data_IF_494385335075
#
_entry.id   IF_494385335075
#
_cell.length_a   1.000
_cell.length_b   1.000
_cell.length_c   1.000
_cell.angle_alpha   90.00
_cell.angle_beta   90.00
_cell.angle_gamma   90.00
#
_symmetry.space_group_name_H-M   'P 1'
#
loop_
_entity.id
_entity.type
_entity.pdbx_description
1 polymer ?
#
# COMPACT_ATOMS: atom_id res chain seq x y z
N UNK A 1 -9.25 -12.91 16.16
CA UNK A 1 -10.41 -13.24 15.96
C UNK A 1 -10.21 -13.20 13.95
N UNK A 2 -10.95 -13.86 13.95
CA UNK A 2 -11.38 -14.19 12.65
C UNK A 2 -12.90 -13.88 12.27
N UNK A 3 -13.35 -13.31 11.15
CA UNK A 3 -14.40 -12.46 10.92
C UNK A 3 -14.64 -12.84 9.50
N UNK A 4 -16.10 -13.36 8.52
CA UNK A 4 -16.04 -13.68 7.29
C UNK A 4 -17.18 -13.04 7.34
N UNK A 5 -17.63 -12.73 5.57
CA UNK A 5 -18.75 -11.98 5.16
C UNK A 5 -18.85 -12.30 3.71
N UNK A 6 -19.89 -12.70 3.18
CA UNK A 6 -20.12 -12.91 1.64
C UNK A 6 -20.01 -11.19 1.27
N UNK A 7 -20.01 -10.96 0.39
CA UNK A 7 -20.08 -9.77 -0.04
C UNK A 7 -20.51 -9.87 -1.78
N UNK A 8 -22.22 -9.13 -1.73
CA UNK A 8 -22.40 -9.77 -3.52
C UNK A 8 -22.15 -8.48 -4.31
N UNK A 9 -22.35 -7.19 -3.85
CA UNK A 9 -21.43 -6.33 -4.25
C UNK A 9 -20.24 -5.33 -3.40
N UNK A 10 -19.01 -5.03 -3.85
CA UNK A 10 -18.04 -4.46 -3.59
C UNK A 10 -18.57 -3.10 -3.27
N UNK A 11 -18.73 -2.39 -1.56
CA UNK A 11 -18.64 -0.53 -1.75
C UNK A 11 -17.29 -0.44 -2.27
N UNK A 12 -17.57 0.76 -3.36
CA UNK A 12 -16.12 1.38 -3.62
C UNK A 12 -15.27 2.08 -2.83
N UNK A 13 -16.16 2.86 -1.44
CA UNK A 13 -15.52 3.41 -0.70
C UNK A 13 -14.97 2.77 0.61
N UNK A 14 -15.55 1.69 1.23
CA UNK A 14 -14.60 1.04 2.45
C UNK A 14 -14.96 -0.75 2.02
N UNK A 15 -15.45 -1.07 0.64
CA UNK A 15 -15.23 -2.31 0.41
C UNK A 15 -16.54 -3.14 0.79
N UNK A 16 -16.60 -3.14 2.07
CA UNK A 16 -17.96 -3.49 2.74
C UNK A 16 -18.68 -2.44 2.71
N UNK A 17 -20.36 -3.22 3.62
CA UNK A 17 -21.48 -1.71 3.57
C UNK A 17 -20.49 -1.40 5.14
N UNK A 18 -21.17 0.35 5.10
CA UNK A 18 -20.85 1.10 6.04
C UNK A 18 -21.13 0.71 7.51
N UNK A 19 -22.27 0.06 7.75
CA UNK A 19 -23.01 -0.61 8.21
C UNK A 19 -22.12 -1.60 9.45
N UNK A 20 -21.26 -2.88 8.21
CA UNK A 20 -20.18 -3.93 8.81
C UNK A 20 -18.52 -2.98 9.26
N UNK A 21 -18.82 -1.90 8.48
CA UNK A 21 -17.81 -1.61 8.99
C UNK A 21 -17.59 -0.48 10.19
N UNK A 22 -18.94 -0.21 10.78
CA UNK A 22 -19.14 0.21 12.23
C UNK A 22 -18.72 -0.95 13.66
N UNK A 23 -19.47 -2.47 13.06
CA UNK A 23 -19.51 -3.53 13.66
C UNK A 23 -18.16 -3.76 13.55
N UNK A 24 -17.18 -3.98 12.62
CA UNK A 24 -15.72 -4.11 12.73
C UNK A 24 -15.19 -3.36 13.60
N UNK A 25 -15.20 -2.25 13.61
CA UNK A 25 -14.82 -1.11 14.71
C UNK A 25 -15.07 -1.67 15.98
N UNK A 26 -16.08 -1.58 16.21
CA UNK A 26 -16.73 -2.12 17.93
C UNK A 26 -16.12 -3.11 17.91
N UNK A 27 -16.15 -4.43 17.28
CA UNK A 27 -15.46 -5.47 17.49
C UNK A 27 -13.97 -5.70 18.26
N UNK A 28 -13.04 -4.53 17.12
CA UNK A 28 -11.37 -4.19 17.28
C UNK A 28 -11.47 -3.19 19.00
N UNK A 29 -12.01 -2.64 18.88
CA UNK A 29 -12.10 -1.88 20.44
C UNK A 29 -11.94 -2.58 21.68
N UNK A 30 -13.32 -3.63 21.32
CA UNK A 30 -13.84 -4.63 22.57
C UNK A 30 -12.31 -5.45 22.45
N UNK A 31 -12.16 -5.97 21.77
CA UNK A 31 -10.89 -7.25 21.55
C UNK A 31 -9.69 -6.48 21.93
N UNK A 32 -9.38 -5.03 21.95
CA UNK A 32 -7.97 -4.52 22.15
C UNK A 32 -7.19 -4.33 21.05
N UNK A 33 -7.92 -4.87 19.67
CA UNK A 33 -6.96 -4.78 18.40
C UNK A 33 -6.48 -4.06 17.87
N UNK A 34 -4.98 -4.37 17.57
CA UNK A 34 -3.98 -3.47 17.33
C UNK A 34 -4.03 -2.81 15.57
N UNK A 35 -4.27 -3.91 15.27
CA UNK A 35 -4.57 -3.71 13.70
C UNK A 35 -5.18 -4.66 13.33
N UNK A 36 -5.71 -4.68 11.80
CA UNK A 36 -7.36 -4.64 11.31
C UNK A 36 -6.22 -5.25 9.70
N UNK A 37 -6.62 -6.74 9.51
CA UNK A 37 -6.16 -7.29 7.89
C UNK A 37 -7.44 -7.66 7.51
N UNK A 38 -7.60 -7.16 6.08
CA UNK A 38 -8.23 -7.48 5.03
C UNK A 38 -7.47 -8.56 4.27
N UNK A 39 -8.57 -9.91 3.82
CA UNK A 39 -8.20 -10.89 3.36
C UNK A 39 -8.56 -10.51 1.51
N UNK A 40 -8.65 -9.30 1.29
CA UNK A 40 -8.45 -8.77 0.02
C UNK A 40 -7.51 -7.82 -0.38
N UNK A 41 -7.74 -7.43 -1.95
CA UNK A 41 -6.96 -6.03 -1.80
C UNK A 41 -7.47 -5.30 -2.19
N UNK A 42 -7.32 -3.66 -1.23
CA UNK A 42 -7.89 -2.84 -1.06
C UNK A 42 -7.84 -2.04 -2.01
N UNK A 43 -8.24 -0.74 -2.70
CA UNK A 43 -8.11 0.42 -3.33
C UNK A 43 -7.27 1.73 -2.37
N UNK A 44 -6.56 2.44 -2.27
CA UNK A 44 -5.47 3.48 -1.55
C UNK A 44 -6.90 4.31 -0.80
N UNK A 45 -8.32 4.85 -1.49
CA UNK A 45 -9.47 5.32 -0.53
C UNK A 45 -10.17 3.99 0.30
N UNK A 46 -10.09 2.61 -0.20
CA UNK A 46 -10.36 2.33 0.87
C UNK A 46 -10.22 1.80 2.01
N UNK A 47 -8.37 1.89 1.85
CA UNK A 47 -7.85 1.66 3.19
C UNK A 47 -8.09 2.81 3.60
N UNK A 48 -8.04 3.96 3.52
CA UNK A 48 -7.57 5.47 3.88
C UNK A 48 -8.98 5.12 4.75
N UNK A 49 -10.43 5.36 4.05
CA UNK A 49 -11.50 5.49 4.97
C UNK A 49 -12.35 4.14 6.13
N UNK A 50 -11.20 3.12 5.89
CA UNK A 50 -11.10 1.88 6.73
C UNK A 50 -10.52 2.71 7.73
N UNK A 51 -9.47 2.65 7.89
CA UNK A 51 -8.38 3.34 8.91
C UNK A 51 -8.97 4.79 9.65
N UNK A 52 -9.63 5.82 8.57
CA UNK A 52 -10.62 7.16 8.95
C UNK A 52 -11.36 6.42 10.45
N UNK A 53 -12.14 5.39 9.56
CA UNK A 53 -13.84 4.95 10.21
C UNK A 53 -13.77 4.21 12.01
N UNK A 54 -12.30 3.01 11.58
CA UNK A 54 -12.24 1.88 12.52
C UNK A 54 -11.16 2.36 13.62
N UNK A 55 -10.60 3.88 13.57
CA UNK A 55 -9.38 4.21 14.05
C UNK A 55 -7.93 3.47 14.28
N UNK A 56 -7.59 2.57 13.84
CA UNK A 56 -6.57 1.23 13.62
C UNK A 56 -6.20 1.04 12.60
N UNK A 57 -4.53 0.73 12.47
CA UNK A 57 -4.01 0.91 11.42
C UNK A 57 -4.80 -0.57 10.20
N UNK A 58 -5.33 -0.43 9.00
CA UNK A 58 -5.58 -1.18 8.35
C UNK A 58 -4.23 -1.64 7.21
N UNK A 59 -4.67 -3.02 7.12
CA UNK A 59 -3.92 -3.48 6.29
C UNK A 59 -4.81 -4.62 4.95
N UNK A 60 -4.28 -4.40 3.80
CA UNK A 60 -4.53 -6.00 3.21
C UNK A 60 -3.87 -6.89 2.72
N UNK A 61 -4.38 -7.88 1.69
CA UNK A 61 -3.72 -8.93 1.79
C UNK A 61 -2.43 -8.40 1.16
N UNK A 62 -2.19 -8.19 0.30
CA UNK A 62 -0.77 -7.85 -0.67
C UNK A 62 0.29 -7.14 0.60
N UNK A 63 -0.85 -6.08 1.53
CA UNK A 63 0.52 -5.35 2.48
C UNK A 63 1.25 -6.52 3.03
N UNK A 64 0.22 -7.62 3.67
CA UNK A 64 0.70 -8.53 4.68
C UNK A 64 1.52 -9.19 3.91
N UNK A 65 1.54 -9.45 2.91
CA UNK A 65 2.71 -10.87 2.07
C UNK A 65 3.96 -10.08 1.84
N UNK A 66 3.55 -9.16 1.74
CA UNK A 66 4.93 -8.27 1.27
C UNK A 66 5.79 -7.74 2.51
N UNK A 67 5.25 -7.63 3.79
CA UNK A 67 5.63 -7.76 5.01
C UNK A 67 6.30 -9.09 5.19
N UNK A 68 5.59 -10.17 4.91
CA UNK A 68 5.94 -11.68 5.40
C UNK A 68 7.39 -12.08 4.39
N UNK A 69 7.50 -11.62 2.97
CA UNK A 69 8.58 -11.63 2.28
C UNK A 69 9.84 -10.94 2.50
N UNK A 70 9.82 -9.51 3.15
CA UNK A 70 10.56 -8.51 3.45
C UNK A 70 11.02 -9.06 4.71
N UNK A 71 10.69 -10.06 5.57
CA UNK A 71 11.14 -10.05 6.54
C UNK A 71 12.04 -11.66 6.23
N UNK A 72 11.72 -12.13 5.47
CA UNK A 72 12.17 -13.70 5.09
C UNK A 72 13.39 -13.43 4.09
N UNK A 73 13.45 -12.46 3.33
CA UNK A 73 14.70 -12.06 2.22
C UNK A 73 15.93 -11.54 2.94
N UNK A 74 16.73 -13.32 2.69
CA UNK A 74 17.82 -13.17 2.96
C UNK A 74 18.99 -12.96 2.22
N UNK A 75 18.67 -12.74 1.06
CA UNK A 75 19.66 -13.12 -0.28
C UNK A 75 19.49 -11.21 -0.87
N UNK A 76 20.34 -10.97 -1.45
CA UNK A 76 20.02 -9.58 -1.71
C UNK A 76 19.62 -9.59 -3.45
N UNK A 77 18.90 -10.74 -4.23
CA UNK A 77 18.22 -10.70 -5.49
C UNK A 77 16.82 -11.06 -4.50
N UNK A 78 16.59 -11.45 -3.62
CA UNK A 78 14.97 -11.51 -3.04
C UNK A 78 14.93 -9.92 -2.15
N UNK A 79 15.78 -9.77 -1.79
CA UNK A 79 15.65 -8.10 -0.81
C UNK A 79 15.21 -7.19 -2.13
N UNK A 80 16.17 -7.28 -3.08
CA UNK A 80 15.81 -6.53 -4.14
C UNK A 80 14.44 -6.84 -5.43
N UNK A 81 13.92 -8.29 -5.08
CA UNK A 81 12.69 -8.16 -5.90
C UNK A 81 11.48 -7.56 -4.54
N UNK A 82 11.97 -8.24 -3.24
CA UNK A 82 10.64 -7.43 -2.35
C UNK A 82 10.82 -5.88 -2.46
N UNK A 83 12.41 -5.50 -2.29
CA UNK A 83 11.77 -4.06 -2.79
C UNK A 83 11.09 -3.68 -3.53
N UNK A 84 11.46 -3.64 -4.83
CA UNK A 84 10.34 -3.37 -5.95
C UNK A 84 8.78 -3.71 -6.21
N UNK A 85 8.87 -4.72 -5.79
CA UNK A 85 7.57 -5.10 -5.45
C UNK A 85 6.18 -4.04 -4.41
N UNK A 86 7.48 -3.63 -3.46
CA UNK A 86 6.56 -3.19 -2.13
C UNK A 86 6.58 -1.41 -3.07
N UNK A 87 7.30 -0.95 -3.64
CA UNK A 87 7.37 0.38 -4.12
C UNK A 87 6.28 0.40 -5.38
N UNK A 88 6.19 -0.44 -6.00
CA UNK A 88 5.20 -0.92 -7.03
C UNK A 88 4.20 -1.21 -6.71
N UNK A 89 3.16 -1.44 -5.34
CA UNK A 89 2.31 -1.05 -4.49
C UNK A 89 2.33 -0.09 -4.21
N UNK A 90 2.93 0.61 -3.48
CA UNK A 90 3.08 1.91 -2.76
C UNK A 90 2.84 3.15 -4.05
N UNK A 91 2.91 3.00 -5.00
CA UNK A 91 3.02 3.96 -5.99
C UNK A 91 2.09 4.40 -6.56
N UNK A 92 0.80 3.47 -7.21
CA UNK A 92 -0.42 3.82 -6.77
C UNK A 92 -1.58 4.20 -6.40
N UNK A 93 -0.73 3.91 -4.79
CA UNK A 93 -1.34 4.64 -3.78
C UNK A 93 -1.03 6.16 -3.46
N UNK A 94 0.34 6.24 -3.91
CA UNK A 94 0.36 7.80 -3.49
C UNK A 94 -0.05 8.75 -4.58
N UNK A 95 -0.86 7.80 -5.69
CA UNK A 95 -1.78 8.44 -7.16
C UNK A 95 -2.52 8.83 -6.30
N UNK A 96 -3.41 7.99 -5.55
CA UNK A 96 -5.19 7.86 -5.30
C UNK A 96 -5.13 8.80 -3.98
N UNK A 97 -3.73 8.96 -3.40
CA UNK A 97 -4.08 10.44 -2.45
C UNK A 97 -3.99 11.72 -3.24
N UNK A 98 -3.25 11.59 -4.28
CA UNK A 98 -3.29 13.13 -5.02
C UNK A 98 -4.74 13.29 -5.67
N UNK A 99 -5.35 12.48 -6.00
CA UNK A 99 -6.62 12.79 -6.38
C UNK A 99 -7.66 13.46 -5.57
N UNK A 100 -7.23 12.61 -4.34
CA UNK A 100 -8.39 12.67 -2.85
C UNK A 100 -7.80 14.06 -2.19
N UNK A 101 -6.87 14.40 -2.41
CA UNK A 101 -6.26 15.99 -1.79
C UNK A 101 -6.94 16.87 -2.85
N UNK A 102 -6.82 16.32 -4.26
CA UNK A 102 -7.50 17.81 -4.87
C UNK A 102 -8.91 17.51 -4.92
N UNK A 103 -9.15 16.74 -4.55
CA UNK A 103 -11.11 16.93 -4.54
C UNK A 103 -11.37 17.26 -3.30
N UNK A 104 -10.69 17.18 -2.15
CA UNK A 104 -10.70 17.45 -0.88
C UNK A 104 -10.80 19.63 -0.81
N UNK A 105 -10.05 19.95 -1.72
CA UNK A 105 -9.26 21.04 -1.90
C UNK A 105 -10.69 22.23 -1.98
N UNK A 106 -11.79 21.91 -2.43
CA UNK A 106 -12.67 22.95 -2.73
C UNK A 106 -13.74 23.57 -1.99
N UNK A 107 -12.87 23.76 -0.57
CA UNK A 107 -13.26 24.07 0.13
C UNK A 107 -12.56 25.21 0.51
N UNK A 108 -12.92 26.77 0.61
CA UNK A 108 -12.74 28.32 0.62
C UNK A 108 -11.53 28.04 1.41
N UNK A 109 -10.58 28.45 0.78
CA UNK A 109 -9.11 28.70 1.95
C UNK A 109 -7.77 28.60 1.69
N UNK A 110 -6.91 29.20 0.91
CA UNK A 110 -5.47 29.26 0.15
C UNK A 110 -5.07 28.62 -0.85
N UNK A 111 -4.97 29.06 -1.78
CA UNK A 111 -4.51 28.87 -2.93
C UNK A 111 -3.08 28.47 -2.41
N UNK A 112 -2.39 28.51 -1.53
CA UNK A 112 -0.70 28.45 -1.68
C UNK A 112 -0.06 27.17 -0.53
N UNK A 113 -1.37 26.74 0.42
CA UNK A 113 -0.75 24.98 0.57
C UNK A 113 -1.37 23.98 -0.18
N UNK A 114 -2.35 23.78 -1.29
CA UNK A 114 -2.59 23.59 -2.29
C UNK A 114 -1.21 22.79 -3.15
N UNK A 115 -0.11 23.94 -3.85
CA UNK A 115 0.60 23.42 -4.53
C UNK A 115 1.97 22.99 -4.00
N UNK A 116 2.03 23.20 -2.61
CA UNK A 116 2.97 22.64 -2.05
C UNK A 116 3.35 21.14 -1.76
N UNK A 117 1.72 20.65 -1.73
CA UNK A 117 1.39 19.40 -1.39
C UNK A 117 1.26 18.52 -2.98
N UNK A 118 0.74 19.10 -3.61
CA UNK A 118 1.09 18.38 -4.98
C UNK A 118 2.36 18.29 -5.41
N UNK A 119 3.32 19.16 -5.62
CA UNK A 119 4.45 19.62 -5.91
C UNK A 119 5.39 18.42 -5.21
N UNK A 120 5.10 17.92 -3.85
CA UNK A 120 5.89 17.39 -2.60
C UNK A 120 5.53 15.99 -3.37
N UNK A 121 3.83 15.77 -3.31
CA UNK A 121 3.76 14.38 -3.99
C UNK A 121 4.31 13.77 -5.27
N UNK A 122 4.43 14.92 -6.18
CA UNK A 122 5.06 14.40 -7.42
C UNK A 122 6.31 14.05 -7.25
N UNK A 123 7.15 14.52 -6.72
CA UNK A 123 8.61 14.79 -6.27
C UNK A 123 8.93 12.97 -5.43
N UNK A 124 7.63 12.70 -4.67
CA UNK A 124 7.96 11.16 -4.04
C UNK A 124 7.33 10.32 -4.52
N UNK A 125 6.70 10.55 -6.22
CA UNK A 125 6.33 9.55 -7.27
C UNK A 125 7.44 9.32 -8.06
N UNK A 126 8.15 10.37 -8.40
CA UNK A 126 9.20 10.34 -8.94
C UNK A 126 10.70 9.78 -8.64
N UNK A 127 10.92 9.98 -7.29
CA UNK A 127 11.67 8.78 -6.60
C UNK A 127 11.23 7.32 -6.15
N UNK A 128 9.89 7.25 -6.26
CA UNK A 128 9.34 5.81 -6.36
C UNK A 128 10.15 5.31 -7.37
N UNK A 129 9.58 5.66 -8.78
CA UNK A 129 9.75 5.43 -10.26
C UNK A 129 11.55 5.51 -10.17
N UNK A 130 11.99 6.28 -10.23
CA UNK A 130 13.46 6.19 -10.32
C UNK A 130 14.11 4.60 -9.27
N UNK A 131 13.92 4.65 -7.74
CA UNK A 131 14.37 3.65 -7.15
C UNK A 131 14.09 2.14 -7.81
N UNK A 132 12.86 2.24 -8.39
CA UNK A 132 12.48 1.15 -9.23
C UNK A 132 12.94 0.65 -10.29
N UNK A 133 13.60 2.01 -10.97
CA UNK A 133 14.39 1.50 -12.28
C UNK A 133 15.75 1.13 -11.89
N UNK A 134 16.59 1.71 -11.01
CA UNK A 134 17.35 1.43 -10.22
C UNK A 134 17.92 -0.35 -9.95
N UNK A 135 16.64 -0.08 -8.76
CA UNK A 135 16.33 -1.83 -8.66
C UNK A 135 16.03 -2.75 -9.67
N UNK A 136 15.73 -2.43 -10.50
CA UNK A 136 15.80 -3.36 -12.17
C UNK A 136 16.58 -3.41 -12.73
N UNK A 137 17.93 -2.68 -12.55
CA UNK A 137 18.93 -2.59 -13.26
C UNK A 137 19.67 -3.27 -12.44
N UNK A 138 20.09 -3.46 -11.00
CA UNK A 138 20.25 -3.92 -10.09
C UNK A 138 20.56 -5.40 -10.13
N UNK A 139 18.98 -6.04 -10.47
CA UNK A 139 18.41 -7.55 -10.47
C UNK A 139 18.74 -7.62 -11.96
N UNK A 140 19.45 -7.56 -13.17
CA UNK A 140 19.82 -7.61 -13.88
C UNK A 140 20.97 -8.10 -13.98
N UNK A 141 22.02 -7.52 -13.68
CA UNK A 141 23.33 -7.69 -12.90
C UNK A 141 23.50 -8.89 -12.18
N UNK A 142 22.66 -8.83 -10.86
CA UNK A 142 22.52 -10.34 -10.32
C UNK A 142 22.71 -11.13 -10.80
N UNK A 143 21.03 -11.33 -11.46
CA UNK A 143 21.00 -12.65 -12.65
C UNK A 143 22.00 -13.23 -12.98
N UNK A 144 22.61 -11.75 -13.84
CA UNK A 144 23.86 -12.01 -15.08
C UNK A 144 24.84 -12.62 -14.23
N UNK A 145 25.68 -12.48 -13.25
CA UNK A 145 26.34 -12.80 -12.30
C UNK A 145 26.64 -14.15 -11.98
N UNK A 146 25.35 -14.46 -11.33
CA UNK A 146 24.82 -15.93 -11.21
C UNK A 146 24.86 -16.91 -12.46
N UNK A 147 24.33 -16.56 -13.71
CA UNK A 147 24.45 -17.15 -14.79
C UNK A 147 25.76 -17.20 -14.90
N UNK A 148 26.70 -16.48 -14.60
CA UNK A 148 28.17 -16.74 -14.99
C UNK A 148 29.17 -17.50 -14.43
N UNK A 149 28.32 -17.41 -12.91
CA UNK A 149 29.24 -18.77 -12.10
C UNK A 149 28.46 -20.52 -12.12
N UNK A 150 27.52 -20.06 -12.83
CA UNK A 150 26.58 -21.36 -12.91
C UNK A 150 27.52 -22.17 -14.17
N UNK A 151 27.95 -21.16 -15.18
CA UNK A 151 28.82 -21.57 -16.52
C UNK A 151 29.84 -22.48 -16.04
N UNK A 152 30.51 -21.74 -14.78
CA UNK A 152 31.82 -21.88 -14.38
C UNK A 152 32.15 -23.32 -13.20
N UNK A 153 31.04 -23.80 -13.05
CA UNK A 153 31.09 -24.93 -12.00
C UNK A 153 30.49 -26.35 -13.48
#
# INVERSE_FOLDING_TARGET
KVETQNVSQINTGVYVGTGRVEEIKAVAHMMGAEVIIFDNTLSPMQLRNLKDIIERPVFDRTHLILQIFSSRARTREAQIQVETARLQYELPRLTGMGEILSRQGGGSGGLSNKGAGEKKLELDKRKIRHRISELKKELREVEKNRETQRKRL
#
